data_IF_332898942356
#
_entry.id   IF_332898942356
#
_cell.length_a   1.000
_cell.length_b   1.000
_cell.length_c   1.000
_cell.angle_alpha   90.00
_cell.angle_beta   90.00
_cell.angle_gamma   90.00
#
_symmetry.space_group_name_H-M   'P 1'
#
loop_
_entity.id
_entity.type
_entity.pdbx_description
1 polymer ?
#
# COMPACT_ATOMS: atom_id res chain seq x y z
N UNK A 1 83.54 5.09 -61.07
CA UNK A 1 84.34 6.46 -61.17
C UNK A 1 85.35 5.85 -59.71
N UNK A 2 86.67 5.91 -60.14
CA UNK A 2 87.80 6.15 -60.65
C UNK A 2 87.80 7.69 -60.87
N UNK A 3 89.06 7.74 -59.69
CA UNK A 3 89.70 9.07 -59.64
C UNK A 3 89.96 9.22 -57.73
N UNK A 4 91.33 8.88 -57.27
CA UNK A 4 91.70 9.27 -56.57
C UNK A 4 93.19 8.36 -56.37
N UNK A 5 93.80 8.63 -57.42
CA UNK A 5 95.73 7.91 -57.48
C UNK A 5 95.94 8.92 -58.39
N UNK A 6 96.80 10.00 -57.68
CA UNK A 6 97.64 10.82 -58.18
C UNK A 6 98.39 11.42 -56.87
N UNK A 7 99.43 11.93 -57.16
CA UNK A 7 100.33 12.60 -56.10
C UNK A 7 101.08 12.09 -54.84
N UNK A 8 101.32 11.15 -54.85
CA UNK A 8 102.73 11.09 -54.18
C UNK A 8 104.05 10.11 -54.63
N UNK A 9 104.76 10.34 -55.48
CA UNK A 9 106.12 10.01 -55.85
C UNK A 9 107.11 11.15 -55.89
N UNK A 10 107.54 11.70 -55.20
CA UNK A 10 109.28 11.22 -54.99
C UNK A 10 109.93 10.98 -54.10
N UNK A 11 110.47 10.21 -53.59
CA UNK A 11 111.44 10.14 -53.09
C UNK A 11 112.13 8.51 -53.15
N UNK A 12 112.86 8.73 -54.56
CA UNK A 12 113.89 7.27 -54.23
C UNK A 12 115.05 7.17 -53.23
N UNK A 13 115.33 5.78 -53.34
CA UNK A 13 116.55 5.33 -52.85
C UNK A 13 117.05 5.96 -51.46
N UNK A 14 116.66 4.79 -50.66
CA UNK A 14 117.70 4.43 -49.25
C UNK A 14 116.85 3.35 -48.51
N UNK A 15 116.66 2.36 -48.88
CA UNK A 15 116.84 1.09 -47.79
C UNK A 15 116.03 -0.25 -48.92
N UNK A 16 117.28 -1.20 -49.01
CA UNK A 16 116.29 -2.64 -49.75
C UNK A 16 115.56 -3.15 -48.86
N UNK A 17 114.53 -3.30 -49.39
CA UNK A 17 113.60 -4.44 -49.15
C UNK A 17 112.54 -4.65 -50.25
N UNK A 18 112.99 -5.25 -51.27
CA UNK A 18 111.94 -5.59 -52.40
C UNK A 18 110.98 -6.68 -51.50
N UNK A 19 109.92 -6.29 -51.42
CA UNK A 19 108.88 -7.29 -51.30
C UNK A 19 107.19 -6.77 -51.81
N UNK A 20 106.77 -6.74 -52.92
CA UNK A 20 105.38 -6.65 -53.52
C UNK A 20 104.52 -7.75 -52.49
N UNK A 21 105.09 -8.80 -52.15
CA UNK A 21 104.47 -10.22 -51.87
C UNK A 21 104.06 -10.42 -50.35
N UNK A 22 104.79 -9.48 -49.63
CA UNK A 22 103.90 -9.25 -47.78
C UNK A 22 102.84 -8.78 -47.85
N UNK A 23 102.23 -7.92 -48.52
CA UNK A 23 100.81 -7.41 -48.00
C UNK A 23 99.79 -8.13 -49.03
N UNK A 24 100.43 -9.27 -49.68
CA UNK A 24 99.13 -9.72 -50.93
C UNK A 24 98.42 -11.05 -49.72
N UNK A 25 99.53 -11.31 -48.87
CA UNK A 25 99.47 -12.99 -47.77
C UNK A 25 98.66 -12.13 -47.23
N UNK A 26 98.83 -10.66 -45.93
CA UNK A 26 98.36 -10.52 -45.07
C UNK A 26 96.87 -9.79 -45.15
N UNK A 27 96.67 -9.56 -46.82
CA UNK A 27 95.14 -9.00 -47.10
C UNK A 27 94.21 -10.37 -47.33
N UNK A 28 94.47 -11.56 -47.65
CA UNK A 28 94.28 -12.51 -47.84
C UNK A 28 93.79 -13.10 -46.05
N UNK A 29 94.56 -13.05 -45.45
CA UNK A 29 94.34 -13.55 -43.88
C UNK A 29 93.60 -12.84 -43.61
N UNK A 30 93.16 -11.65 -43.49
CA UNK A 30 92.50 -10.36 -43.24
C UNK A 30 91.04 -10.50 -43.39
N UNK A 31 91.34 -11.16 -45.17
CA UNK A 31 89.58 -11.30 -45.74
C UNK A 31 89.09 -12.66 -45.04
N UNK A 32 90.22 -13.65 -44.77
CA UNK A 32 89.45 -15.13 -44.42
C UNK A 32 88.81 -14.84 -42.36
N UNK A 33 89.51 -14.17 -42.00
CA UNK A 33 89.17 -13.50 -40.68
C UNK A 33 87.77 -12.78 -40.82
N UNK A 34 87.77 -11.56 -41.58
CA UNK A 34 86.48 -10.64 -41.84
C UNK A 34 85.25 -12.17 -42.31
N UNK A 35 85.51 -12.65 -43.39
CA UNK A 35 84.78 -13.41 -43.73
C UNK A 35 84.13 -14.99 -42.89
N UNK A 36 84.92 -14.68 -41.93
CA UNK A 36 84.68 -15.94 -40.95
C UNK A 36 83.93 -14.85 -39.69
N UNK A 37 84.17 -13.94 -39.28
CA UNK A 37 83.46 -12.92 -38.25
C UNK A 37 82.27 -13.00 -38.99
N UNK A 38 81.75 -12.56 -39.99
CA UNK A 38 80.86 -11.91 -41.03
C UNK A 38 79.68 -13.30 -41.10
N UNK A 39 80.31 -14.70 -41.32
CA UNK A 39 79.65 -15.53 -41.44
C UNK A 39 78.97 -16.37 -39.60
N UNK A 40 79.98 -16.07 -38.67
CA UNK A 40 79.43 -15.86 -37.05
C UNK A 40 78.05 -14.95 -37.14
N UNK A 41 78.29 -13.73 -37.46
CA UNK A 41 77.37 -13.23 -37.29
C UNK A 41 76.08 -13.06 -38.27
N UNK A 42 76.03 -13.73 -39.57
CA UNK A 42 74.92 -14.07 -40.27
C UNK A 42 74.00 -14.84 -39.25
N UNK A 43 75.20 -16.16 -38.90
CA UNK A 43 74.29 -17.28 -38.46
C UNK A 43 73.54 -17.40 -37.01
N UNK A 44 74.50 -16.24 -36.08
CA UNK A 44 73.78 -15.45 -34.78
C UNK A 44 72.34 -14.73 -35.01
N UNK A 45 72.63 -13.74 -36.38
CA UNK A 45 71.36 -13.14 -36.51
C UNK A 45 70.22 -13.96 -37.09
N UNK A 46 70.46 -15.03 -37.56
CA UNK A 46 69.76 -15.84 -38.07
C UNK A 46 68.94 -16.57 -37.05
N UNK A 47 69.60 -16.95 -36.09
CA UNK A 47 69.28 -17.53 -34.81
C UNK A 47 67.62 -17.17 -34.70
N UNK A 48 68.74 -15.33 -33.96
CA UNK A 48 67.66 -14.47 -33.38
C UNK A 48 66.33 -14.86 -33.91
N UNK A 49 65.99 -14.41 -35.45
CA UNK A 49 65.42 -13.96 -36.04
C UNK A 49 64.21 -14.75 -35.88
N UNK A 50 64.70 -16.84 -35.75
CA UNK A 50 63.65 -17.80 -35.51
C UNK A 50 63.22 -17.84 -34.72
N UNK A 51 64.40 -17.38 -33.43
CA UNK A 51 63.62 -17.51 -31.69
C UNK A 51 62.14 -15.99 -32.18
N UNK A 52 62.73 -15.07 -32.49
CA UNK A 52 61.38 -14.07 -32.73
C UNK A 52 60.15 -14.37 -33.23
N UNK A 53 60.56 -15.24 -34.55
CA UNK A 53 59.45 -15.73 -35.45
C UNK A 53 58.99 -16.49 -33.88
N UNK A 54 59.52 -17.68 -33.86
CA UNK A 54 58.35 -18.34 -32.77
C UNK A 54 57.79 -17.66 -31.42
N UNK A 55 58.82 -16.84 -31.07
CA UNK A 55 57.95 -15.89 -29.72
C UNK A 55 56.51 -15.33 -30.63
N UNK A 56 56.60 -14.87 -31.49
CA UNK A 56 55.43 -14.45 -32.23
C UNK A 56 54.50 -15.45 -32.61
N UNK A 57 54.33 -16.31 -33.37
CA UNK A 57 53.47 -17.54 -33.40
C UNK A 57 52.83 -17.92 -31.76
N UNK A 58 53.62 -17.81 -30.53
CA UNK A 58 53.08 -18.43 -29.38
C UNK A 58 52.53 -16.96 -29.15
N UNK A 59 52.70 -16.02 -28.93
CA UNK A 59 51.69 -14.75 -28.73
C UNK A 59 50.25 -14.86 -29.54
N UNK A 60 51.09 -14.63 -30.86
CA UNK A 60 49.39 -14.73 -31.96
C UNK A 60 48.59 -16.42 -31.37
N UNK A 61 48.99 -17.04 -31.08
CA UNK A 61 48.05 -18.10 -30.55
C UNK A 61 48.04 -17.80 -29.46
N UNK A 62 48.20 -17.42 -28.34
CA UNK A 62 47.81 -16.92 -26.97
C UNK A 62 46.63 -15.77 -27.45
N UNK A 63 47.16 -14.79 -28.04
CA UNK A 63 45.64 -14.08 -28.27
C UNK A 63 44.65 -14.08 -28.79
N UNK A 64 44.50 -15.46 -29.78
CA UNK A 64 43.37 -15.92 -30.69
C UNK A 64 42.76 -16.88 -29.34
N UNK A 65 43.59 -17.65 -28.37
CA UNK A 65 42.73 -18.12 -27.15
C UNK A 65 42.49 -17.45 -26.34
N UNK A 66 42.70 -15.86 -25.63
CA UNK A 66 42.26 -15.08 -25.25
C UNK A 66 41.07 -14.37 -25.99
N UNK A 67 40.84 -13.82 -27.43
CA UNK A 67 40.04 -13.75 -28.13
C UNK A 67 38.95 -14.81 -27.38
N UNK A 68 38.87 -16.22 -28.23
CA UNK A 68 37.54 -17.23 -28.02
C UNK A 68 37.27 -17.58 -26.60
N UNK A 69 38.40 -16.96 -25.49
CA UNK A 69 37.75 -16.61 -23.79
C UNK A 69 37.02 -15.56 -24.17
N UNK A 70 37.29 -14.54 -24.38
CA UNK A 70 36.59 -13.49 -24.61
C UNK A 70 35.08 -13.52 -24.85
N UNK A 71 34.97 -14.03 -26.54
CA UNK A 71 33.85 -13.92 -26.99
C UNK A 71 32.88 -15.01 -26.30
N UNK A 72 33.35 -16.52 -25.50
CA UNK A 72 32.60 -17.39 -25.02
C UNK A 72 31.81 -16.65 -23.78
N UNK A 73 32.80 -15.71 -22.56
CA UNK A 73 31.93 -15.07 -21.19
C UNK A 73 31.28 -14.09 -22.41
N UNK A 74 31.34 -13.22 -23.19
CA UNK A 74 30.21 -12.52 -23.73
C UNK A 74 28.78 -13.11 -23.88
N UNK A 75 29.40 -13.94 -24.56
CA UNK A 75 28.28 -15.05 -25.11
C UNK A 75 27.22 -15.68 -23.69
N UNK A 76 27.80 -16.38 -23.12
CA UNK A 76 27.47 -16.59 -21.74
C UNK A 76 26.61 -15.40 -20.67
N UNK A 77 27.58 -14.54 -20.68
CA UNK A 77 26.52 -12.95 -20.15
C UNK A 77 25.41 -12.88 -20.65
N UNK A 78 25.48 -12.50 -21.82
CA UNK A 78 24.56 -12.42 -22.75
C UNK A 78 22.99 -13.41 -22.59
N UNK A 79 23.49 -14.63 -22.38
CA UNK A 79 22.12 -15.22 -21.85
C UNK A 79 21.98 -15.19 -21.12
N UNK A 80 22.61 -15.34 -19.89
CA UNK A 80 22.41 -14.89 -18.54
C UNK A 80 21.73 -13.30 -18.03
N UNK A 81 21.62 -12.63 -19.02
CA UNK A 81 21.24 -11.33 -18.35
C UNK A 81 19.56 -11.27 -19.53
N UNK A 82 19.42 -12.22 -20.67
CA UNK A 82 18.18 -12.63 -21.38
C UNK A 82 17.42 -13.64 -20.10
N UNK A 83 18.07 -14.37 -19.77
CA UNK A 83 17.21 -15.08 -18.45
C UNK A 83 16.85 -14.59 -17.21
N UNK A 84 17.55 -13.46 -16.84
CA UNK A 84 17.19 -12.52 -15.85
C UNK A 84 16.31 -12.10 -16.25
N UNK A 85 16.30 -11.42 -17.42
CA UNK A 85 15.15 -9.94 -17.66
C UNK A 85 14.05 -10.84 -17.87
N UNK A 86 14.19 -12.08 -18.56
CA UNK A 86 12.26 -13.11 -18.46
C UNK A 86 12.11 -12.72 -16.89
N UNK A 87 13.02 -13.77 -16.58
CA UNK A 87 12.39 -13.85 -14.82
C UNK A 87 12.19 -12.60 -14.25
N UNK A 88 12.50 -11.18 -14.63
CA UNK A 88 12.37 -10.06 -13.83
C UNK A 88 10.83 -9.75 -14.30
N UNK A 89 10.74 -9.71 -15.94
CA UNK A 89 9.50 -9.59 -16.20
C UNK A 89 8.72 -10.35 -16.16
N UNK A 90 8.49 -12.03 -15.97
CA UNK A 90 7.30 -12.63 -15.20
C UNK A 90 6.77 -12.70 -13.83
N UNK A 91 7.81 -12.04 -12.83
CA UNK A 91 7.56 -11.75 -11.51
C UNK A 91 6.65 -10.40 -11.66
N UNK A 92 7.29 -9.01 -12.43
CA UNK A 92 6.29 -7.85 -12.88
C UNK A 92 5.29 -8.13 -12.85
N UNK A 93 4.60 -8.90 -14.13
CA UNK A 93 3.51 -8.99 -14.92
C UNK A 93 2.58 -10.13 -13.81
N UNK A 94 2.93 -11.19 -13.14
CA UNK A 94 2.64 -11.72 -11.86
C UNK A 94 2.28 -10.62 -10.67
N UNK A 95 2.88 -9.91 -10.27
CA UNK A 95 2.36 -8.81 -8.63
C UNK A 95 1.64 -8.14 -9.39
N UNK A 96 1.63 -7.85 -11.01
CA UNK A 96 0.53 -6.72 -11.09
C UNK A 96 -0.53 -7.40 -11.54
N UNK A 97 -0.46 -8.43 -11.34
CA UNK A 97 -1.96 -9.25 -12.02
C UNK A 97 -2.44 -9.21 -10.17
N UNK A 98 -1.81 -9.91 -9.47
CA UNK A 98 -1.96 -9.99 -8.00
C UNK A 98 -2.29 -8.72 -7.40
N UNK A 99 -2.00 -7.54 -7.80
CA UNK A 99 -2.36 -6.16 -7.50
C UNK A 99 -3.94 -6.10 -8.01
N UNK A 100 -3.79 -6.42 -9.03
CA UNK A 100 -5.09 -5.74 -9.92
C UNK A 100 -6.55 -6.62 -9.44
N UNK A 101 -6.27 -7.99 -9.03
CA UNK A 101 -7.17 -8.80 -7.97
C UNK A 101 -8.02 -8.37 -6.85
N UNK A 102 -6.27 -7.76 -5.94
CA UNK A 102 -6.14 -7.49 -5.04
C UNK A 102 -7.47 -6.09 -4.41
N UNK A 103 -7.68 -5.44 -5.96
CA UNK A 103 -8.19 -4.06 -5.31
C UNK A 103 -9.37 -4.18 -6.29
N UNK A 104 -9.73 -5.26 -7.17
CA UNK A 104 -11.16 -6.11 -7.76
C UNK A 104 -11.94 -6.28 -6.36
N UNK A 105 -11.08 -7.56 -5.26
CA UNK A 105 -11.86 -7.52 -4.40
C UNK A 105 -12.35 -6.45 -3.41
N UNK A 106 -11.31 -5.63 -3.50
CA UNK A 106 -11.38 -4.21 -2.30
C UNK A 106 -12.61 -3.65 -3.00
N UNK A 107 -12.82 -3.20 -3.79
CA UNK A 107 -13.85 -2.68 -4.40
C UNK A 107 -15.04 -3.52 -4.53
N UNK A 108 -15.59 -5.32 -4.91
CA UNK A 108 -16.48 -5.09 -4.30
C UNK A 108 -16.82 -5.63 -3.01
N UNK A 109 -15.79 -5.65 -1.84
CA UNK A 109 -16.44 -5.40 -0.93
C UNK A 109 -16.70 -4.36 -0.04
N UNK A 110 -16.15 -2.86 -0.67
CA UNK A 110 -16.76 -1.45 -0.10
C UNK A 110 -18.43 -1.39 -0.69
N UNK A 111 -18.31 -1.77 -1.97
CA UNK A 111 -20.07 -1.79 -2.58
C UNK A 111 -20.70 -2.81 -2.07
N UNK A 112 -20.62 -4.10 -1.27
CA UNK A 112 -21.30 -4.60 -0.73
C UNK A 112 -21.64 -4.06 0.65
N UNK A 113 -20.56 -3.17 1.51
CA UNK A 113 -20.83 -2.90 3.00
C UNK A 113 -21.71 -1.22 2.18
N UNK A 114 -21.68 -1.03 1.14
CA UNK A 114 -22.55 0.26 0.87
C UNK A 114 -23.94 -0.42 0.94
N UNK A 115 -24.68 -1.06 0.16
CA UNK A 115 -25.37 -1.82 -0.07
C UNK A 115 -26.34 -2.29 1.61
N UNK A 116 -25.14 -2.67 2.02
CA UNK A 116 -26.14 -3.23 3.54
C UNK A 116 -25.81 -1.98 4.66
N UNK A 117 -25.17 -1.03 4.19
CA UNK A 117 -25.75 0.56 4.82
C UNK A 117 -27.13 0.78 4.52
N UNK A 118 -27.46 0.71 3.09
CA UNK A 118 -28.62 0.99 2.65
C UNK A 118 -29.92 0.26 3.03
N UNK A 119 -29.68 -0.62 3.01
CA UNK A 119 -30.61 -2.06 3.46
C UNK A 119 -30.90 -1.41 5.47
N UNK A 120 -29.74 -1.26 5.73
CA UNK A 120 -29.76 -0.86 7.31
C UNK A 120 -30.95 0.00 7.61
N UNK A 121 -30.97 1.10 6.66
CA UNK A 121 -31.52 2.54 6.82
C UNK A 121 -32.56 2.36 6.45
N UNK A 122 -33.04 1.30 5.67
CA UNK A 122 -34.26 1.18 5.25
C UNK A 122 -35.33 0.36 6.62
N UNK A 123 -34.70 -0.56 7.12
CA UNK A 123 -35.14 -0.98 8.55
C UNK A 123 -35.21 -0.34 9.39
N UNK A 124 -34.68 0.39 9.52
CA UNK A 124 -34.37 1.63 10.59
C UNK A 124 -35.70 2.37 10.39
N UNK A 125 -35.38 3.14 9.33
CA UNK A 125 -37.24 4.23 9.20
C UNK A 125 -38.36 3.08 9.20
N UNK A 126 -38.06 1.61 8.89
CA UNK A 126 -39.56 1.19 9.00
C UNK A 126 -40.12 1.00 10.50
N UNK A 127 -38.75 0.80 11.02
CA UNK A 127 -39.31 0.61 12.51
C UNK A 127 -39.69 1.91 13.43
N UNK A 128 -38.62 2.88 12.95
CA UNK A 128 -39.26 4.32 13.55
C UNK A 128 -40.64 4.82 13.38
N UNK A 129 -41.01 4.37 11.82
CA UNK A 129 -42.63 4.56 11.23
C UNK A 129 -43.48 3.55 11.98
N UNK A 130 -43.01 2.64 12.38
CA UNK A 130 -43.98 1.63 13.43
C UNK A 130 -43.66 2.34 14.92
N UNK A 131 -42.96 2.32 15.01
CA UNK A 131 -42.78 3.10 16.79
C UNK A 131 -43.73 4.01 16.60
N UNK A 132 -43.58 5.21 15.84
CA UNK A 132 -44.73 6.16 15.87
C UNK A 132 -45.90 6.37 15.67
N UNK A 133 -46.39 4.77 14.51
CA UNK A 133 -47.73 4.98 14.63
C UNK A 133 -47.98 4.06 16.30
N UNK A 134 -47.20 3.01 16.67
CA UNK A 134 -47.51 2.13 17.95
C UNK A 134 -48.03 3.60 18.82
N UNK A 135 -46.99 4.83 19.11
CA UNK A 135 -47.42 6.07 19.81
C UNK A 135 -48.63 6.76 19.97
N UNK A 136 -48.70 6.86 18.63
CA UNK A 136 -50.23 7.43 18.30
C UNK A 136 -51.25 6.80 18.50
N UNK A 137 -51.29 5.27 18.58
CA UNK A 137 -52.47 4.38 19.19
C UNK A 137 -52.52 4.46 20.72
N UNK A 138 -51.07 4.13 21.45
CA UNK A 138 -51.21 4.64 22.82
C UNK A 138 -51.93 5.51 22.82
N UNK A 139 -51.49 6.98 22.73
CA UNK A 139 -52.43 8.28 22.89
C UNK A 139 -54.12 8.44 22.88
N UNK A 140 -54.16 7.57 21.47
CA UNK A 140 -55.46 7.62 21.48
C UNK A 140 -55.94 6.55 22.75
N UNK A 141 -55.65 5.45 22.73
CA UNK A 141 -56.17 4.68 23.91
C UNK A 141 -56.44 5.10 25.34
N UNK A 142 -55.12 6.25 25.66
CA UNK A 142 -54.94 6.82 26.95
C UNK A 142 -56.59 8.18 26.96
N UNK A 143 -56.01 8.85 25.85
CA UNK A 143 -57.78 9.10 25.92
C UNK A 143 -59.23 8.67 25.89
N UNK A 144 -59.32 8.11 25.53
CA UNK A 144 -60.65 6.85 25.63
C UNK A 144 -60.62 6.60 26.60
N UNK A 145 -59.47 5.97 27.46
CA UNK A 145 -59.69 5.06 28.66
C UNK A 145 -60.13 6.19 29.87
N UNK A 146 -59.51 8.10 28.88
CA UNK A 146 -59.68 8.92 30.40
C UNK A 146 -61.25 9.23 30.22
N UNK A 147 -61.39 9.53 29.22
CA UNK A 147 -63.22 9.55 28.49
C UNK A 147 -64.49 8.70 29.09
N UNK A 148 -63.95 7.44 29.19
CA UNK A 148 -64.34 6.08 30.28
C UNK A 148 -64.61 6.61 31.52
N UNK A 149 -63.20 6.87 31.73
CA UNK A 149 -62.85 7.11 33.64
C UNK A 149 -63.89 7.82 33.73
N UNK A 150 -64.02 9.61 33.22
CA UNK A 150 -64.72 10.76 33.27
C UNK A 150 -66.41 10.53 33.29
N UNK A 151 -66.38 9.48 32.28
CA UNK A 151 -67.65 8.77 31.82
C UNK A 151 -68.43 8.20 33.15
N UNK A 152 -68.03 7.45 33.71
CA UNK A 152 -67.66 6.45 35.17
C UNK A 152 -68.44 7.21 36.71
N UNK A 153 -67.06 7.96 36.44
CA UNK A 153 -67.34 8.76 38.00
C UNK A 153 -68.35 9.84 37.72
N UNK A 154 -69.28 10.14 36.69
CA UNK A 154 -70.16 11.16 36.59
C UNK A 154 -71.55 10.09 36.64
N UNK A 155 -71.37 8.89 36.45
CA UNK A 155 -72.43 7.80 36.98
C UNK A 155 -72.55 7.55 38.60
N UNK A 156 -71.00 6.75 38.66
CA UNK A 156 -71.02 6.75 40.33
C UNK A 156 -71.26 8.23 40.97
N UNK A 157 -71.39 9.38 40.57
CA UNK A 157 -71.71 10.62 41.58
C UNK A 157 -73.62 10.73 41.51
N UNK A 158 -74.29 10.57 40.26
CA UNK A 158 -75.44 10.11 39.96
C UNK A 158 -76.10 9.71 40.66
N UNK A 159 -75.56 8.21 40.47
CA UNK A 159 -76.05 7.28 41.72
C UNK A 159 -75.94 7.81 43.42
N UNK A 160 -74.67 8.32 43.70
CA UNK A 160 -75.01 8.39 44.99
C UNK A 160 -75.99 9.65 45.23
N UNK A 161 -76.23 10.97 44.30
CA UNK A 161 -77.84 11.47 44.68
C UNK A 161 -78.40 11.24 44.69
N UNK A 162 -79.10 9.80 44.45
CA UNK A 162 -80.28 9.45 44.15
C UNK A 162 -80.81 9.49 45.57
N UNK A 163 -81.92 10.13 45.64
CA UNK A 163 -82.45 10.55 47.24
C UNK A 163 -83.99 9.21 47.33
N UNK A 164 -83.55 8.26 48.87
CA UNK A 164 -84.17 7.31 49.16
C UNK A 164 -85.81 7.78 49.53
N UNK A 165 -85.65 8.79 49.69
CA UNK A 165 -87.24 9.37 50.24
C UNK A 165 -88.25 8.86 49.18
N UNK A 166 -88.01 9.16 47.95
CA UNK A 166 -88.89 8.94 46.32
C UNK A 166 -89.65 7.12 46.49
N UNK A 167 -89.15 6.19 47.09
CA UNK A 167 -89.16 4.88 47.14
C UNK A 167 -90.09 4.29 48.04
N UNK A 168 -91.11 3.31 47.48
CA UNK A 168 -91.87 2.45 48.68
C UNK A 168 -91.30 1.45 49.55
N UNK A 169 -89.61 0.64 48.83
CA UNK A 169 -88.93 0.00 49.60
C UNK A 169 -88.21 0.69 49.66
N UNK A 170 -87.59 1.35 50.95
CA UNK A 170 -86.01 1.93 50.74
C UNK A 170 -84.98 1.20 51.31
N UNK A 171 -85.29 -0.33 52.30
CA UNK A 171 -84.16 -1.34 52.22
C UNK A 171 -83.52 -1.38 50.96
N UNK A 172 -84.68 -2.34 49.44
CA UNK A 172 -84.39 -2.93 48.38
C UNK A 172 -83.31 -1.84 47.71
N UNK A 173 -84.17 -0.56 47.64
CA UNK A 173 -83.29 0.74 47.09
C UNK A 173 -81.80 0.65 47.22
N UNK A 174 -81.71 0.94 48.82
CA UNK A 174 -80.47 1.45 49.61
C UNK A 174 -79.87 0.33 49.38
N UNK A 175 -79.89 -1.80 49.15
CA UNK A 175 -78.97 -2.40 48.47
C UNK A 175 -78.64 -2.55 47.38
N UNK A 176 -79.80 -2.20 46.50
CA UNK A 176 -79.47 -2.10 45.13
C UNK A 176 -78.18 -0.95 45.02
N UNK A 177 -78.22 0.36 45.28
CA UNK A 177 -77.62 1.54 45.55
C UNK A 177 -76.24 1.35 45.72
N UNK A 178 -76.21 0.06 46.95
CA UNK A 178 -75.03 -0.23 47.07
C UNK A 178 -74.08 -1.27 46.46
N UNK A 179 -75.02 -2.11 45.98
CA UNK A 179 -74.95 -3.30 45.00
C UNK A 179 -74.19 -2.25 43.52
N UNK A 180 -74.92 -1.58 43.10
CA UNK A 180 -74.36 -0.79 41.71
C UNK A 180 -73.30 0.16 42.21
N UNK A 181 -72.90 0.75 42.96
CA UNK A 181 -71.78 1.64 43.45
C UNK A 181 -70.59 0.43 43.95
N UNK A 182 -70.46 -0.44 43.92
CA UNK A 182 -70.10 -1.48 44.27
C UNK A 182 -69.55 -1.86 43.40
N UNK A 183 -70.29 -2.81 42.14
CA UNK A 183 -69.95 -2.57 40.69
C UNK A 183 -69.04 -1.76 39.94
N UNK A 184 -69.45 -0.06 39.78
CA UNK A 184 -68.65 0.94 39.75
C UNK A 184 -67.08 0.89 39.73
N UNK A 185 -67.29 0.47 41.19
CA UNK A 185 -65.70 1.01 42.21
C UNK A 185 -64.76 -0.16 41.50
N UNK A 186 -65.24 -1.02 41.47
CA UNK A 186 -64.67 -2.24 40.67
C UNK A 186 -64.06 -2.06 39.43
N UNK A 187 -65.27 -1.72 38.62
CA UNK A 187 -64.49 -1.06 37.16
C UNK A 187 -63.61 0.37 36.80
N UNK A 188 -63.70 1.25 37.95
CA UNK A 188 -62.91 2.18 38.26
C UNK A 188 -61.68 1.58 38.44
N UNK A 189 -61.27 0.97 39.28
CA UNK A 189 -60.13 0.21 39.53
C UNK A 189 -59.76 -0.12 38.48
N UNK A 190 -60.10 -1.38 37.97
CA UNK A 190 -59.35 -1.79 36.60
C UNK A 190 -58.82 -0.98 35.26
N UNK A 191 -60.15 -0.02 35.44
CA UNK A 191 -59.65 1.13 34.57
C UNK A 191 -58.39 1.64 34.96
N UNK A 192 -58.10 2.21 35.87
CA UNK A 192 -56.75 2.76 36.46
C UNK A 192 -55.86 1.61 36.43
N UNK A 193 -55.99 -0.05 36.86
CA UNK A 193 -55.14 -0.56 36.53
C UNK A 193 -54.36 -0.29 34.74
N UNK A 194 -55.53 -0.43 34.06
CA UNK A 194 -54.98 -0.46 32.59
C UNK A 194 -54.05 0.93 32.21
N UNK A 195 -54.97 2.14 33.29
CA UNK A 195 -53.84 3.66 32.78
C UNK A 195 -52.48 3.45 33.41
N UNK A 196 -52.37 2.39 33.87
CA UNK A 196 -50.93 2.35 34.53
C UNK A 196 -49.98 1.04 33.75
N UNK A 197 -50.67 0.48 33.34
CA UNK A 197 -50.15 -0.51 32.16
C UNK A 197 -49.55 0.06 30.72
N UNK A 198 -50.57 0.97 30.83
CA UNK A 198 -50.11 1.96 28.96
C UNK A 198 -49.13 2.79 29.66
N UNK A 199 -48.63 3.63 30.73
CA UNK A 199 -47.73 4.14 30.98
C UNK A 199 -46.44 3.04 31.05
N UNK A 200 -46.38 2.16 31.39
CA UNK A 200 -45.65 1.11 31.57
C UNK A 200 -44.91 0.97 29.93
N UNK A 201 -45.52 0.46 28.97
CA UNK A 201 -45.65 0.23 27.52
C UNK A 201 -44.85 1.31 27.28
N UNK A 202 -45.63 2.70 27.47
CA UNK A 202 -44.95 3.89 26.47
C UNK A 202 -43.79 3.91 27.36
N UNK A 203 -43.05 3.74 28.28
CA UNK A 203 -42.00 3.45 28.81
C UNK A 203 -40.78 2.59 27.69
N UNK A 204 -41.27 1.52 28.04
CA UNK A 204 -40.53 0.53 27.18
C UNK A 204 -40.37 1.09 25.55
N UNK A 205 -41.56 1.46 24.95
CA UNK A 205 -41.69 2.15 23.69
C UNK A 205 -40.66 3.62 23.68
N UNK A 206 -40.11 4.01 24.64
CA UNK A 206 -38.77 4.80 24.52
C UNK A 206 -38.43 5.51 23.95
N UNK A 207 -37.92 5.65 22.35
CA UNK A 207 -37.58 6.11 21.24
C UNK A 207 -38.07 7.38 21.42
N UNK A 208 -38.26 8.23 22.27
CA UNK A 208 -38.38 9.73 22.80
C UNK A 208 -37.64 10.38 22.15
N UNK A 209 -37.20 10.90 21.21
CA UNK A 209 -36.28 11.67 20.61
C UNK A 209 -35.15 11.71 20.39
N UNK A 210 -35.28 10.55 18.96
CA UNK A 210 -33.79 10.85 17.92
C UNK A 210 -35.03 12.00 16.67
N UNK A 211 -34.36 13.21 16.84
CA UNK A 211 -35.26 14.02 15.41
C UNK A 211 -34.77 13.17 14.33
N UNK A 212 -35.60 13.74 13.43
CA UNK A 212 -35.30 13.58 12.40
C UNK A 212 -34.03 14.57 11.27
N UNK A 213 -33.75 15.30 11.94
CA UNK A 213 -32.75 16.07 11.77
C UNK A 213 -31.50 15.06 11.96
N UNK A 214 -31.38 13.81 12.79
CA UNK A 214 -30.10 13.29 12.93
C UNK A 214 -29.98 12.16 11.91
N UNK A 215 -31.28 12.02 11.23
CA UNK A 215 -31.54 10.81 9.97
C UNK A 215 -30.51 11.34 8.57
N UNK A 216 -30.72 13.07 8.42
CA UNK A 216 -30.86 13.67 7.57
C UNK A 216 -29.05 13.71 7.45
N UNK A 217 -27.98 13.69 8.54
CA UNK A 217 -26.72 13.52 8.97
C UNK A 217 -26.02 12.07 8.92
N UNK A 218 -27.06 11.14 8.51
CA UNK A 218 -26.19 9.59 7.54
C UNK A 218 -26.31 9.91 5.89
N UNK A 219 -26.51 11.36 5.35
CA UNK A 219 -26.17 11.43 4.16
C UNK A 219 -24.49 12.20 3.97
N UNK A 220 -23.81 12.25 5.35
CA UNK A 220 -23.08 12.90 5.01
C UNK A 220 -21.81 11.76 5.99
N UNK A 221 -21.40 10.71 5.84
CA UNK A 221 -20.49 9.54 5.98
C UNK A 221 -19.42 10.83 6.15
N UNK A 222 -18.52 11.59 6.88
CA UNK A 222 -17.39 11.83 7.14
C UNK A 222 -16.53 10.88 6.50
N UNK A 223 -15.81 11.04 5.29
CA UNK A 223 -14.89 9.89 4.50
C UNK A 223 -13.50 9.74 5.40
N UNK A 224 -13.42 9.54 6.80
CA UNK A 224 -12.40 9.54 6.95
C UNK A 224 -13.07 8.81 8.40
N UNK A 225 -12.91 7.09 8.65
CA UNK A 225 -12.14 6.45 9.43
C UNK A 225 -10.97 6.93 9.65
N UNK A 226 -10.44 7.65 10.21
CA UNK A 226 -9.36 8.12 10.70
C UNK A 226 -8.48 6.71 11.26
N UNK A 227 -7.45 6.45 11.00
CA UNK A 227 -6.43 5.08 10.84
C UNK A 227 -5.32 5.64 11.56
N UNK A 228 -5.17 4.72 12.39
CA UNK A 228 -3.78 5.09 13.23
C UNK A 228 -2.78 4.72 12.90
N UNK A 229 -1.82 5.30 12.89
CA UNK A 229 0.08 4.66 12.00
C UNK A 229 0.82 4.73 13.36
N UNK A 230 1.46 3.90 13.54
CA UNK A 230 2.87 3.89 14.66
C UNK A 230 4.31 4.34 13.57
N UNK A 231 4.73 5.07 14.25
CA UNK A 231 5.93 5.65 13.70
C UNK A 231 7.18 4.94 13.43
N UNK A 232 7.65 4.29 12.41
CA UNK A 232 9.11 2.85 12.90
C UNK A 232 9.97 3.78 12.42
N UNK A 233 11.40 3.16 12.58
CA UNK A 233 12.62 3.68 12.16
C UNK A 233 12.81 3.69 10.95
N UNK A 234 13.26 5.09 10.48
CA UNK A 234 13.20 5.09 8.93
C UNK A 234 12.03 5.98 8.15
N UNK A 235 10.98 5.99 9.11
CA UNK A 235 9.81 6.64 8.52
C UNK A 235 9.98 8.18 8.68
N UNK A 236 9.66 8.79 7.31
CA UNK A 236 9.56 10.33 7.27
C UNK A 236 7.54 10.90 7.22
N UNK A 237 7.63 11.78 7.31
CA UNK A 237 5.85 11.91 6.75
C UNK A 237 5.62 11.83 5.15
N UNK A 238 6.53 12.27 4.66
CA UNK A 238 6.45 12.48 3.66
C UNK A 238 6.28 10.59 2.97
N UNK A 239 7.12 9.69 3.45
CA UNK A 239 7.01 8.31 3.26
C UNK A 239 5.58 7.89 3.74
N UNK A 240 5.21 8.68 4.64
CA UNK A 240 3.82 8.15 5.42
C UNK A 240 2.79 8.30 4.69
N UNK A 241 2.78 9.86 4.15
CA UNK A 241 1.93 10.81 3.20
C UNK A 241 1.61 9.53 1.89
N UNK A 242 3.17 9.33 1.01
CA UNK A 242 2.51 8.65 -0.02
C UNK A 242 1.88 7.55 0.28
N UNK A 243 2.58 6.58 1.61
CA UNK A 243 2.12 5.13 1.37
C UNK A 243 0.59 5.04 2.10
N UNK A 244 -0.31 6.10 2.29
CA UNK A 244 -1.53 6.52 2.93
C UNK A 244 -2.31 7.01 1.84
N UNK A 245 -1.75 7.37 0.22
CA UNK A 245 -2.37 8.76 -0.57
C UNK A 245 -2.80 9.89 -0.03
N UNK A 246 -1.93 10.04 0.93
CA UNK A 246 -2.32 11.79 1.71
C UNK A 246 -1.19 12.77 1.32
N UNK A 247 -1.37 13.61 2.10
CA UNK A 247 0.11 14.77 1.74
C UNK A 247 0.23 15.39 3.13
N UNK A 248 1.55 15.38 3.47
CA UNK A 248 1.84 15.49 4.63
C UNK A 248 1.57 16.67 5.41
N UNK A 249 1.01 17.98 4.33
CA UNK A 249 0.47 18.94 5.21
C UNK A 249 -1.17 18.62 6.00
N UNK A 250 -1.88 17.14 5.28
CA UNK A 250 -3.24 17.17 5.76
C UNK A 250 -2.50 15.82 7.32
N UNK A 251 -1.65 15.37 7.02
CA UNK A 251 -1.01 14.25 8.25
C UNK A 251 -0.13 15.45 9.63
N UNK A 252 -0.34 16.55 9.01
CA UNK A 252 0.46 17.81 9.96
C UNK A 252 -0.90 18.50 10.61
N UNK A 253 -2.38 18.94 9.88
CA UNK A 253 -3.41 19.27 10.35
C UNK A 253 -4.22 18.31 11.38
N UNK A 254 -3.94 16.95 10.68
CA UNK A 254 -5.15 16.00 11.71
C UNK A 254 -4.44 15.90 13.30
N UNK A 255 -2.96 15.84 13.29
CA UNK A 255 -2.01 15.73 14.27
C UNK A 255 -1.03 16.82 14.60
N UNK A 256 -2.07 18.34 14.92
CA UNK A 256 -1.26 19.06 15.45
C UNK A 256 -0.09 19.48 15.09
N UNK A 257 0.46 18.75 14.12
CA UNK A 257 2.39 19.13 14.43
C UNK A 257 2.36 20.30 13.39
N UNK A 258 3.37 21.05 14.25
CA UNK A 258 4.05 22.45 14.02
C UNK A 258 5.62 22.30 12.54
N UNK A 259 5.70 21.02 13.09
CA UNK A 259 6.85 20.95 11.85
C UNK A 259 6.62 19.40 11.27
N UNK A 260 7.95 19.03 10.03
CA UNK A 260 7.62 17.90 9.84
C UNK A 260 8.73 16.39 10.79
N UNK A 261 8.84 16.78 12.16
CA UNK A 261 9.59 15.96 13.28
C UNK A 261 8.62 15.14 13.18
N UNK A 262 8.88 13.77 13.55
CA UNK A 262 8.29 12.66 14.09
C UNK A 262 9.40 11.49 14.59
N UNK A 263 8.80 11.04 15.92
CA UNK A 263 9.66 10.19 16.84
C UNK A 263 9.37 9.08 15.98
N UNK A 264 9.83 7.94 16.24
CA UNK A 264 9.88 6.61 16.32
C UNK A 264 8.95 6.32 17.76
N UNK A 265 7.61 5.03 17.17
CA UNK A 265 6.59 5.15 18.05
C UNK A 265 5.51 5.99 18.62
N UNK A 266 5.96 7.48 18.02
CA UNK A 266 4.64 7.92 17.77
C UNK A 266 3.25 7.86 16.79
N UNK A 267 2.48 7.63 17.92
CA UNK A 267 0.53 7.57 17.10
C UNK A 267 0.43 8.40 16.26
N UNK A 268 0.14 8.55 14.80
CA UNK A 268 -0.26 9.46 14.07
C UNK A 268 -1.32 9.15 13.38
N UNK A 269 -2.80 10.11 13.55
CA UNK A 269 -3.76 10.20 12.84
C UNK A 269 -3.82 10.38 11.11
N UNK A 270 -4.40 9.13 10.45
CA UNK A 270 -4.03 9.78 8.78
C UNK A 270 -5.57 9.33 8.57
N UNK A 271 -5.71 9.88 7.43
CA UNK A 271 -7.02 10.45 6.89
C UNK A 271 -7.68 9.05 6.46
#
# INVERSE_FOLDING_TARGET
MRNLLIFLVPFMLLCGCTSPLAMKDDVTFVKEETDQKISGLETSVNKQFQEVNTKIEQIQKTQDQQQLIILNISEDMKSQISDIKNAIDDLSQSLIKEIETLKKNQEEKNNQFKQDIDTLKMSLNDVLKTSAALNSSMVNYQKDLLALKTSMQQVATEIDSLDEQKFVNKEEFNNLKKDISSQIKVLLDEIVKHESEIVLLKNQVGITHTSEKEINTVSQIPQSSKSYYVVKKGDSLLSIATKYNTTVKKIQELNNLKSEKIVVGQKLLIP
#
